data_IF_774251475738
#
_entry.id   IF_774251475738
#
_cell.length_a   1.000
_cell.length_b   1.000
_cell.length_c   1.000
_cell.angle_alpha   90.00
_cell.angle_beta   90.00
_cell.angle_gamma   90.00
#
_symmetry.space_group_name_H-M   'P 1'
#
loop_
_entity.id
_entity.type
_entity.pdbx_description
1 polymer ?
#
# COMPACT_ATOMS: atom_id res chain seq x y z
N UNK A 1 -2.90 11.00 -8.70
CA UNK A 1 -2.35 10.20 -6.91
C UNK A 1 -1.11 11.06 -6.67
N UNK A 2 -0.44 11.46 -5.70
CA UNK A 2 0.69 12.02 -5.53
C UNK A 2 1.22 11.29 -4.48
N UNK A 3 1.80 10.12 -5.08
CA UNK A 3 2.67 8.91 -4.18
C UNK A 3 3.76 9.53 -3.07
N UNK A 4 4.66 9.87 -3.76
CA UNK A 4 5.48 10.67 -2.66
C UNK A 4 5.13 11.47 -1.32
N UNK A 5 4.22 11.87 -1.21
CA UNK A 5 3.65 12.45 0.14
C UNK A 5 2.52 11.28 0.99
N UNK A 6 2.12 9.83 0.20
CA UNK A 6 1.54 9.16 0.38
C UNK A 6 2.33 7.83 1.13
N UNK A 7 3.93 7.66 0.83
CA UNK A 7 4.10 6.22 1.02
C UNK A 7 5.44 6.43 1.23
N UNK A 8 6.09 5.81 2.46
CA UNK A 8 7.75 6.14 2.84
C UNK A 8 8.56 5.71 1.49
N UNK A 9 9.59 6.95 1.31
CA UNK A 9 10.83 6.95 0.38
C UNK A 9 11.44 5.16 -0.17
N UNK A 10 11.63 4.39 0.68
CA UNK A 10 11.80 3.24 0.60
C UNK A 10 10.69 2.05 -0.50
N UNK A 11 9.94 2.58 -0.34
CA UNK A 11 8.75 1.64 -0.75
C UNK A 11 8.13 2.76 -1.93
N UNK A 12 8.62 3.57 -2.25
CA UNK A 12 8.11 4.49 -3.29
C UNK A 12 8.05 4.03 -4.28
N UNK A 13 8.92 3.13 -5.00
CA UNK A 13 9.11 2.55 -6.10
C UNK A 13 8.16 0.97 -6.71
N UNK A 14 7.78 0.31 -5.29
CA UNK A 14 7.19 -0.38 -5.35
C UNK A 14 5.73 0.42 -5.44
N UNK A 15 5.08 0.99 -4.90
CA UNK A 15 4.25 1.78 -4.95
C UNK A 15 3.78 2.31 -6.19
N UNK A 16 4.66 2.90 -6.89
CA UNK A 16 4.95 3.52 -8.28
C UNK A 16 4.16 1.77 -9.38
N UNK A 17 4.97 0.85 -8.99
CA UNK A 17 4.82 -0.19 -9.78
C UNK A 17 3.00 -0.93 -9.61
N UNK A 18 3.11 -0.85 -8.40
CA UNK A 18 1.61 -1.26 -8.19
C UNK A 18 0.15 -0.39 -8.71
N UNK A 19 0.39 0.98 -8.81
CA UNK A 19 -0.48 1.94 -9.03
C UNK A 19 -0.10 1.76 -10.82
N UNK A 20 0.48 1.33 -11.19
CA UNK A 20 0.91 1.12 -12.82
C UNK A 20 0.07 -0.17 -13.21
N UNK A 21 0.16 -1.08 -12.12
CA UNK A 21 0.04 -2.12 -12.32
C UNK A 21 -2.13 -2.11 -12.84
N UNK A 22 -2.64 -1.17 -11.35
CA UNK A 22 -4.01 -1.01 -10.89
C UNK A 22 -4.17 -0.32 -12.38
N UNK A 23 -3.82 0.65 -12.78
CA UNK A 23 -4.14 1.35 -14.00
C UNK A 23 -4.24 0.08 -15.14
N UNK A 24 -3.23 -0.70 -15.45
CA UNK A 24 -3.08 -1.45 -16.75
C UNK A 24 -4.47 -2.59 -16.36
N UNK A 25 -4.90 -2.97 -15.15
CA UNK A 25 -6.01 -4.19 -15.12
C UNK A 25 -7.28 -3.18 -15.09
N UNK A 26 -7.39 -2.27 -14.96
CA UNK A 26 -8.48 -1.73 -15.30
C UNK A 26 -8.93 -1.34 -16.48
N UNK A 27 -7.48 -0.66 -17.22
CA UNK A 27 -7.94 -0.68 -18.88
C UNK A 27 -8.05 -2.37 -19.49
N UNK A 28 -7.66 -3.20 -19.58
CA UNK A 28 -7.75 -4.13 -19.48
C UNK A 28 -9.48 -5.00 -19.81
N UNK A 29 -9.54 -4.53 -17.72
CA UNK A 29 -11.16 -5.64 -17.92
C UNK A 29 -12.17 -4.70 -18.78
N UNK A 30 -11.77 -3.01 -18.80
CA UNK A 30 -12.69 -2.35 -19.89
C UNK A 30 -12.53 -2.94 -21.21
N UNK A 31 -11.63 -3.71 -21.70
CA UNK A 31 -11.31 -3.74 -23.27
C UNK A 31 -11.88 -5.39 -23.30
N UNK A 32 -12.09 -6.23 -21.72
CA UNK A 32 -12.86 -7.37 -22.17
C UNK A 32 -14.38 -7.35 -22.26
N UNK A 33 -14.64 -6.23 -21.58
CA UNK A 33 -16.12 -6.00 -21.70
C UNK A 33 -16.44 -5.40 -22.99
N UNK A 34 -15.81 -4.94 -23.70
CA UNK A 34 -15.88 -4.52 -25.07
C UNK A 34 -16.08 -5.64 -25.89
N UNK A 35 -15.06 -6.48 -25.66
CA UNK A 35 -15.52 -7.78 -26.13
C UNK A 35 -16.19 -9.21 -25.93
N UNK A 36 -17.06 -8.76 -25.05
CA UNK A 36 -18.12 -9.64 -23.98
C UNK A 36 -17.88 -10.17 -23.69
N UNK A 37 -16.48 -10.26 -22.83
CA UNK A 37 -16.01 -11.34 -22.53
C UNK A 37 -15.74 -11.19 -20.88
N UNK A 38 -17.18 -11.15 -20.15
CA UNK A 38 -17.56 -10.92 -18.87
C UNK A 38 -15.85 -11.44 -17.59
N UNK A 39 -16.09 -12.89 -18.17
CA UNK A 39 -15.38 -13.63 -17.05
C UNK A 39 -13.71 -13.40 -17.30
N UNK A 40 -13.15 -12.84 -17.95
CA UNK A 40 -11.94 -12.27 -18.01
C UNK A 40 -11.56 -11.07 -17.82
N UNK A 41 -12.58 -10.09 -18.06
CA UNK A 41 -13.04 -9.01 -17.51
C UNK A 41 -13.35 -8.85 -15.84
N UNK A 42 -14.29 -9.78 -15.20
CA UNK A 42 -14.07 -9.91 -13.82
C UNK A 42 -12.78 -10.50 -13.51
N UNK A 43 -11.77 -11.07 -14.21
CA UNK A 43 -10.46 -11.55 -13.51
C UNK A 43 -9.70 -10.33 -13.20
N UNK A 44 -9.68 -9.79 -14.64
CA UNK A 44 -8.73 -8.44 -14.32
C UNK A 44 -9.38 -7.68 -12.91
N UNK A 45 -10.62 -7.27 -12.40
CA UNK A 45 -11.31 -6.57 -11.58
C UNK A 45 -10.56 -7.45 -10.01
N UNK A 46 -10.64 -8.63 -10.22
CA UNK A 46 -9.59 -9.22 -8.99
C UNK A 46 -8.50 -8.94 -8.98
N UNK A 47 -7.22 -8.91 -10.10
CA UNK A 47 -6.18 -8.59 -10.30
C UNK A 47 -5.91 -7.10 -9.56
N UNK A 48 -6.49 -6.06 -9.99
CA UNK A 48 -6.73 -4.93 -9.81
C UNK A 48 -7.15 -4.29 -8.37
N UNK A 49 -8.39 -5.36 -7.77
CA UNK A 49 -8.17 -5.27 -6.09
C UNK A 49 -6.60 -5.80 -5.41
N UNK A 50 -5.90 -6.70 -6.18
CA UNK A 50 -5.36 -7.43 -5.54
C UNK A 50 -4.10 -5.81 -5.18
N UNK A 51 -3.82 -5.63 -6.23
CA UNK A 51 -2.54 -4.49 -6.61
C UNK A 51 -3.11 -3.38 -5.17
N UNK A 52 -4.66 -2.86 -5.49
CA UNK A 52 -4.91 -1.80 -4.68
C UNK A 52 -4.79 -2.13 -3.38
N UNK A 53 -5.11 -3.71 -2.83
CA UNK A 53 -5.07 -3.84 -1.52
C UNK A 53 -3.07 -3.61 -0.73
N UNK A 54 -2.40 -3.96 -1.57
CA UNK A 54 -1.40 -3.89 -1.29
C UNK A 54 -0.79 -2.79 -1.01
N UNK A 55 -1.03 -1.80 -2.71
CA UNK A 55 -0.68 -0.38 -2.19
C UNK A 55 -1.03 0.60 -0.75
N UNK A 56 -2.71 0.25 -0.71
CA UNK A 56 -2.72 0.64 0.51
C UNK A 56 -2.36 -0.17 1.86
N UNK A 57 -1.87 -1.15 1.92
CA UNK A 57 -1.21 -1.71 2.96
C UNK A 57 0.36 -0.44 2.89
N UNK A 58 0.96 -0.38 1.97
CA UNK A 58 2.19 0.66 1.69
C UNK A 58 1.64 2.10 2.21
N UNK A 59 0.55 2.35 1.85
CA UNK A 59 0.11 3.73 2.62
C UNK A 59 -0.33 4.18 3.85
N UNK A 60 -1.11 2.34 4.78
CA UNK A 60 -1.30 2.35 6.22
C UNK A 60 0.06 2.43 6.85
N UNK A 61 1.25 1.58 6.18
CA UNK A 61 2.65 1.49 6.89
C UNK A 61 2.73 3.01 6.97
N UNK A 62 3.33 3.87 5.92
CA UNK A 62 3.46 4.95 6.08
C UNK A 62 2.97 5.82 7.42
N UNK A 63 1.56 5.78 7.26
CA UNK A 63 0.32 6.69 8.19
C UNK A 63 0.60 5.78 9.70
N UNK A 64 0.97 4.90 9.98
CA UNK A 64 1.39 4.43 10.61
C UNK A 64 2.72 4.97 11.84
N UNK A 65 3.85 4.97 10.87
CA UNK A 65 5.38 5.40 10.86
C UNK A 65 4.86 6.99 11.14
N UNK A 66 4.53 8.07 10.59
CA UNK A 66 4.08 8.87 10.94
C UNK A 66 3.79 9.54 12.62
N UNK A 67 2.61 8.64 12.59
CA UNK A 67 1.99 8.92 13.80
C UNK A 67 2.56 8.24 14.78
N UNK A 68 3.52 7.50 14.74
CA UNK A 68 4.38 6.75 15.91
C UNK A 68 5.52 7.90 16.38
N UNK A 69 6.39 8.55 15.21
CA UNK A 69 6.90 9.51 14.92
C UNK A 69 6.46 10.77 15.78
N UNK A 70 5.27 11.11 15.37
CA UNK A 70 4.29 12.06 16.46
C UNK A 70 5.04 12.06 17.90
N UNK A 71 3.83 10.95 17.97
CA UNK A 71 3.91 10.38 19.44
C UNK A 71 5.05 10.27 20.01
N UNK A 72 6.16 9.92 19.98
CA UNK A 72 7.45 9.75 20.70
C UNK A 72 7.86 11.26 20.74
N UNK A 73 7.77 12.51 19.60
CA UNK A 73 7.92 13.72 19.38
C UNK A 73 7.38 14.66 20.83
N UNK A 74 6.16 13.91 20.68
CA UNK A 74 4.97 14.62 22.00
C UNK A 74 5.45 14.15 23.40
N UNK A 75 5.88 12.69 23.12
CA UNK A 75 6.60 12.33 24.53
C UNK A 75 7.59 13.23 24.94
N UNK A 76 8.86 12.89 23.86
CA UNK A 76 9.95 13.89 24.33
C UNK A 76 9.73 15.13 24.78
N UNK A 77 8.74 15.99 24.08
CA UNK A 77 8.87 17.37 24.70
C UNK A 77 8.04 17.49 25.75
N UNK A 78 7.23 16.47 26.35
CA UNK A 78 6.68 16.15 27.94
C UNK A 78 8.03 15.84 28.87
N UNK A 79 9.24 15.78 28.28
CA UNK A 79 10.45 15.15 29.07
C UNK A 79 11.00 13.67 29.32
N UNK A 80 9.47 12.80 28.68
CA UNK A 80 9.73 11.67 28.57
C UNK A 80 11.04 11.20 27.94
N UNK A 81 12.20 10.11 28.56
CA UNK A 81 13.17 9.46 27.56
C UNK A 81 12.43 8.14 27.11
N UNK A 82 12.38 8.45 25.42
CA UNK A 82 11.94 7.20 24.86
C UNK A 82 12.65 6.48 23.85
N UNK A 83 12.82 5.45 23.98
CA UNK A 83 13.39 4.20 23.58
C UNK A 83 12.56 3.32 22.13
N UNK A 84 12.79 3.43 20.78
CA UNK A 84 12.51 2.76 20.02
C UNK A 84 12.76 1.07 20.29
N UNK A 85 12.05 0.18 20.19
CA UNK A 85 12.43 -0.92 19.71
C UNK A 85 11.66 -2.06 18.95
N UNK A 86 11.89 -2.34 17.63
CA UNK A 86 11.70 -2.77 16.22
C UNK A 86 11.80 -4.32 16.67
N UNK A 87 10.74 -5.26 16.71
CA UNK A 87 10.81 -6.84 16.14
C UNK A 87 10.34 -7.56 14.52
N UNK A 88 11.04 -7.46 14.24
CA UNK A 88 10.66 -7.84 13.01
C UNK A 88 9.57 -9.12 13.42
N UNK A 89 8.30 -9.23 13.11
CA UNK A 89 7.08 -10.00 13.02
C UNK A 89 7.36 -11.21 11.99
N UNK A 90 7.47 -12.29 12.74
CA UNK A 90 7.58 -13.92 11.57
C UNK A 90 5.88 -14.10 10.87
N UNK A 91 5.14 -13.60 9.37
CA UNK A 91 4.06 -14.32 9.50
C UNK A 91 4.16 -15.63 9.08
N UNK A 92 3.25 -16.28 10.11
CA UNK A 92 3.26 -17.69 10.25
C UNK A 92 1.74 -18.45 9.28
N UNK A 93 1.90 -17.32 8.69
CA UNK A 93 0.66 -17.53 7.52
C UNK A 93 1.04 -17.38 6.43
N UNK A 94 2.00 -18.24 5.70
CA UNK A 94 2.04 -18.35 4.31
C UNK A 94 1.85 -19.94 4.15
N UNK A 95 0.59 -20.24 3.86
CA UNK A 95 -0.42 -21.78 3.09
C UNK A 95 -1.16 -21.40 1.49
#
# INVERSE_FOLDING_TARGET
MNLHTKVHPNDLRQAINLYECCFSCLNRARMEMYRENLDESERWMIEFQRCKKELDQLMEKKNLKDRMEKLVKDMQEQGYKVEIQVWKGRSEYAN
#
